data_IF_183665649883
#
_entry.id   IF_183665649883
#
_cell.length_a   1.000
_cell.length_b   1.000
_cell.length_c   1.000
_cell.angle_alpha   90.00
_cell.angle_beta   90.00
_cell.angle_gamma   90.00
#
_symmetry.space_group_name_H-M   'P 1'
#
loop_
_entity.id
_entity.type
_entity.pdbx_description
1 polymer ?
#
# COMPACT_ATOMS: atom_id res chain seq x y z
N UNK A 1 14.30 4.13 6.98
CA UNK A 1 13.19 4.00 7.74
C UNK A 1 11.89 4.35 6.78
N UNK A 2 10.74 3.60 6.68
CA UNK A 2 9.89 4.01 5.56
C UNK A 2 8.82 4.94 6.41
N UNK A 3 8.48 6.20 5.56
CA UNK A 3 7.19 7.19 5.90
C UNK A 3 6.41 6.96 5.92
N UNK A 4 5.53 6.11 6.37
CA UNK A 4 3.84 5.67 6.31
C UNK A 4 3.03 6.88 6.29
N UNK A 5 2.51 7.52 5.95
CA UNK A 5 1.18 8.42 6.70
C UNK A 5 -0.15 7.83 6.25
N UNK A 6 -1.15 8.50 7.04
CA UNK A 6 -2.58 7.70 6.87
C UNK A 6 -2.87 8.41 5.82
N UNK A 7 -3.73 7.96 4.91
CA UNK A 7 -5.15 8.46 4.05
C UNK A 7 -5.77 9.08 4.84
N UNK A 8 -5.80 10.35 3.39
CA UNK A 8 -7.18 11.31 3.72
C UNK A 8 -7.75 11.68 2.36
N UNK A 9 -8.97 12.36 2.76
CA UNK A 9 -9.18 12.70 1.30
C UNK A 9 -8.24 13.74 0.28
N UNK A 10 -7.20 14.61 1.03
CA UNK A 10 -6.59 15.44 0.31
C UNK A 10 -5.33 14.63 -0.37
N UNK A 11 -5.35 13.33 -0.73
CA UNK A 11 -4.24 12.83 -0.62
C UNK A 11 -4.80 12.31 -2.48
N UNK A 12 -5.96 12.27 -2.94
CA UNK A 12 -6.46 12.44 -3.93
C UNK A 12 -5.76 12.36 -5.31
N UNK A 13 -4.84 13.26 -5.48
CA UNK A 13 -4.12 13.84 -6.86
C UNK A 13 -2.85 13.24 -6.90
N UNK A 14 -2.54 12.12 -5.21
CA UNK A 14 -1.33 11.32 -5.16
C UNK A 14 -2.00 9.95 -5.54
N UNK A 15 -2.49 9.93 -5.36
CA UNK A 15 -3.02 7.97 -5.01
C UNK A 15 -3.55 7.70 -6.59
N UNK A 16 -4.40 8.86 -7.09
CA UNK A 16 -5.45 8.26 -8.39
C UNK A 16 -4.48 8.28 -9.68
N UNK A 17 -3.36 9.11 -10.10
CA UNK A 17 -2.60 9.00 -10.75
C UNK A 17 -2.11 7.68 -10.91
N UNK A 18 -1.45 6.91 -9.96
CA UNK A 18 -1.31 5.49 -9.83
C UNK A 18 -2.16 4.65 -10.00
N UNK A 19 -3.40 4.68 -9.51
CA UNK A 19 -4.62 3.88 -9.16
C UNK A 19 -4.90 3.83 -11.12
N UNK A 20 -5.55 5.07 -11.24
CA UNK A 20 -5.86 4.74 -12.77
C UNK A 20 -5.23 4.63 -13.79
N UNK A 21 -3.71 4.42 -13.67
CA UNK A 21 -2.91 4.89 -14.64
C UNK A 21 -2.42 2.83 -14.72
N UNK A 22 -2.23 1.96 -13.62
CA UNK A 22 -2.31 0.59 -13.23
C UNK A 22 -3.33 -0.34 -14.08
N UNK A 23 -3.02 -1.28 -14.62
CA UNK A 23 -3.97 -2.46 -15.01
C UNK A 23 -4.83 -3.66 -14.18
N UNK A 24 -4.25 -3.01 -12.66
CA UNK A 24 -5.51 -4.03 -11.39
C UNK A 24 -6.40 -3.28 -11.43
N UNK A 25 -7.58 -4.08 -11.41
CA UNK A 25 -9.12 -3.92 -11.38
C UNK A 25 -9.64 -4.36 -10.14
N UNK A 26 -9.01 -4.56 -8.98
CA UNK A 26 -9.59 -4.80 -7.52
C UNK A 26 -9.99 -3.92 -7.18
N UNK A 27 -11.03 -3.61 -6.25
CA UNK A 27 -12.01 -2.67 -5.86
C UNK A 27 -11.23 -2.39 -4.98
N UNK A 28 -10.59 -2.66 -4.10
CA UNK A 28 -9.81 -2.19 -3.04
C UNK A 28 -8.99 -0.77 -3.29
N UNK A 29 -8.49 -0.85 -5.20
CA UNK A 29 -7.99 0.24 -5.47
C UNK A 29 -8.72 1.41 -5.42
N UNK A 30 -10.15 1.55 -5.21
CA UNK A 30 -10.74 2.52 -5.07
C UNK A 30 -10.39 3.51 -4.12
N UNK A 31 -10.14 4.66 -5.12
CA UNK A 31 -9.83 6.09 -3.69
C UNK A 31 -10.84 5.84 -2.49
N UNK A 32 -12.22 5.67 -3.01
CA UNK A 32 -13.33 6.05 -2.15
C UNK A 32 -13.44 4.77 -0.89
N UNK A 33 -13.46 3.52 -1.40
CA UNK A 33 -12.55 2.96 -0.63
C UNK A 33 -11.50 2.98 0.24
N UNK A 34 -10.46 3.20 -0.40
CA UNK A 34 -9.13 3.63 0.47
C UNK A 34 -9.47 4.52 1.83
N UNK A 35 -9.98 5.33 1.18
CA UNK A 35 -10.46 6.36 2.44
C UNK A 35 -11.33 6.00 3.55
N UNK A 36 -12.95 4.85 3.03
CA UNK A 36 -13.92 4.78 3.71
C UNK A 36 -13.89 3.87 5.00
N UNK A 37 -12.83 2.89 4.29
CA UNK A 37 -12.02 1.87 5.31
C UNK A 37 -11.22 2.06 6.03
N UNK A 38 -10.45 3.15 5.96
CA UNK A 38 -9.08 3.66 6.54
C UNK A 38 -9.37 3.90 8.19
N UNK A 39 -10.79 3.83 8.54
CA UNK A 39 -11.02 3.69 10.20
C UNK A 39 -11.34 2.17 10.79
N UNK A 40 -10.54 1.12 9.60
CA UNK A 40 -11.41 -0.43 9.96
C UNK A 40 -9.74 -1.29 10.01
N UNK A 41 -9.21 -0.86 8.79
CA UNK A 41 -7.87 -1.08 8.58
C UNK A 41 -6.84 -0.18 9.04
N UNK A 42 -7.00 1.01 9.58
CA UNK A 42 -5.88 1.99 9.65
C UNK A 42 -5.17 2.42 8.71
N UNK A 43 -5.74 2.32 7.11
CA UNK A 43 -4.88 2.49 6.07
C UNK A 43 -3.60 3.27 5.82
N UNK A 44 -2.46 2.88 5.41
CA UNK A 44 -1.51 4.06 5.27
C UNK A 44 -1.12 4.11 3.68
N UNK A 45 -0.23 4.78 3.47
CA UNK A 45 0.36 5.09 2.16
C UNK A 45 1.73 5.38 2.48
N UNK A 46 3.03 5.26 0.73
CA UNK A 46 4.26 5.84 1.00
C UNK A 46 4.49 6.13 -0.44
N UNK A 47 5.35 6.51 -1.01
CA UNK A 47 6.03 6.64 -2.04
C UNK A 47 7.04 6.25 -1.82
N UNK A 48 7.56 5.05 -3.00
CA UNK A 48 9.06 4.69 -2.37
C UNK A 48 9.87 3.69 -4.12
N UNK A 49 10.38 4.92 -4.27
CA UNK A 49 11.21 4.32 -5.60
C UNK A 49 9.96 4.14 -6.17
N UNK A 50 9.07 5.17 -6.91
CA UNK A 50 8.15 5.22 -7.59
C UNK A 50 7.09 4.58 -7.60
N UNK A 51 6.73 3.60 -6.58
CA UNK A 51 5.81 2.73 -6.34
C UNK A 51 5.29 3.30 -5.54
N UNK A 52 3.67 3.24 -5.46
CA UNK A 52 2.61 3.64 -4.33
C UNK A 52 2.34 2.45 -3.78
N UNK A 53 2.57 2.16 -2.34
CA UNK A 53 2.77 0.80 -1.63
C UNK A 53 1.61 1.22 -0.01
N UNK A 54 0.65 0.70 -0.14
CA UNK A 54 -0.68 0.47 1.18
C UNK A 54 0.04 -0.38 2.51
N UNK A 55 -0.01 0.18 3.16
CA UNK A 55 0.26 -0.72 4.58
C UNK A 55 -1.26 -0.69 5.55
N UNK A 56 -1.69 -1.38 5.91
CA UNK A 56 -3.20 -1.58 6.62
C UNK A 56 -2.81 -3.16 7.42
N UNK A 57 -3.62 -2.77 8.46
CA UNK A 57 -4.45 -4.28 9.30
C UNK A 57 -5.41 -4.84 9.11
N UNK A 58 -5.58 -5.82 9.17
CA UNK A 58 -6.29 -6.99 9.48
C UNK A 58 -6.62 -7.23 10.52
N UNK A 59 -7.24 -7.20 11.88
CA UNK A 59 -7.31 -7.65 13.02
C UNK A 59 -5.53 -7.28 13.57
N UNK A 60 -4.80 -8.17 13.71
CA UNK A 60 -3.52 -8.07 14.28
C UNK A 60 -2.75 -8.27 13.15
N UNK A 61 -2.88 -8.88 12.12
CA UNK A 61 -2.31 -8.71 10.88
C UNK A 61 -1.82 -7.67 10.27
N UNK A 62 -0.62 -7.00 9.78
CA UNK A 62 0.05 -6.05 9.34
C UNK A 62 0.34 -7.15 7.56
N UNK A 63 -0.41 -5.87 7.08
CA UNK A 63 -0.56 -6.41 5.72
C UNK A 63 0.16 -5.15 4.80
N UNK A 64 0.70 -5.77 3.45
CA UNK A 64 0.72 -4.57 1.95
C UNK A 64 -0.29 -4.83 1.32
N UNK A 65 -0.35 -3.74 0.35
CA UNK A 65 -0.91 -4.24 -0.72
C UNK A 65 0.18 -4.28 -1.42
N UNK A 66 -0.52 -5.13 -2.99
CA UNK A 66 0.63 -5.48 -4.08
C UNK A 66 0.48 -3.84 -4.70
N UNK A 67 2.01 -3.49 -4.71
CA UNK A 67 2.52 -2.05 -5.18
C UNK A 67 2.53 -1.59 -6.42
N UNK A 68 1.62 -0.63 -6.53
CA UNK A 68 1.36 0.25 -8.15
C UNK A 68 2.52 0.85 -8.27
N UNK A 69 3.37 1.14 -9.55
CA UNK A 69 4.22 1.94 -10.48
C UNK A 69 4.98 0.93 -11.23
N UNK A 70 6.36 1.63 -11.59
CA UNK A 70 7.17 0.76 -12.20
C UNK A 70 9.00 1.17 -11.61
N UNK A 71 9.71 0.04 -12.03
CA UNK A 71 10.57 -0.18 -11.48
C UNK A 71 11.17 -1.45 -10.89
N UNK A 72 12.36 -1.39 -9.73
CA UNK A 72 12.80 -2.63 -9.60
C UNK A 72 12.16 -3.18 -8.29
N UNK A 73 10.92 -4.23 -8.46
CA UNK A 73 9.54 -4.35 -7.84
C UNK A 73 10.78 -5.63 -6.63
N UNK A 74 11.98 -6.51 -7.23
CA UNK A 74 12.70 -7.00 -6.25
C UNK A 74 13.04 -6.13 -4.44
N UNK A 75 13.83 -4.78 -5.15
CA UNK A 75 14.31 -4.08 -4.20
C UNK A 75 13.26 -4.04 -3.19
N UNK A 76 11.94 -3.31 -4.12
CA UNK A 76 10.89 -3.21 -3.18
C UNK A 76 10.49 -3.72 -2.31
N UNK A 77 10.48 -5.06 -2.36
CA UNK A 77 10.03 -6.17 -1.81
C UNK A 77 11.13 -6.56 -0.52
N UNK A 78 12.22 -6.31 -0.98
CA UNK A 78 13.51 -5.90 0.18
C UNK A 78 13.28 -4.90 1.28
N UNK A 79 12.79 -3.85 0.77
CA UNK A 79 12.69 -2.96 1.09
C UNK A 79 11.51 -3.56 2.98
N UNK A 80 10.53 -3.49 1.81
CA UNK A 80 8.86 -4.02 2.73
C UNK A 80 9.45 -5.65 3.79
N UNK A 81 9.93 -6.20 3.34
CA UNK A 81 10.29 -7.50 4.00
C UNK A 81 11.20 -6.72 5.35
N UNK A 82 12.23 -6.00 4.77
CA UNK A 82 12.98 -5.24 6.53
C UNK A 82 11.97 -4.15 7.39
N UNK A 83 11.32 -3.64 6.69
CA UNK A 83 10.00 -2.82 7.39
C UNK A 83 9.17 -3.98 7.91
N UNK A 84 8.19 -4.67 7.63
CA UNK A 84 7.89 -5.37 8.63
C UNK A 84 8.58 -6.48 9.72
N UNK A 85 9.68 -6.77 9.51
CA UNK A 85 10.74 -7.02 10.16
C UNK A 85 11.21 -6.52 11.49
N UNK A 86 11.44 -5.18 11.10
CA UNK A 86 11.62 -3.95 12.24
C UNK A 86 10.35 -3.92 12.90
N UNK A 87 9.28 -4.42 12.50
CA UNK A 87 7.94 -4.41 13.45
C UNK A 87 7.74 -5.61 14.14
N UNK A 88 8.50 -6.39 13.92
CA UNK A 88 8.67 -7.86 14.90
C UNK A 88 7.07 -8.46 13.67
N UNK A 89 6.83 -8.22 12.53
CA UNK A 89 5.48 -8.92 11.94
C UNK A 89 6.02 -9.65 10.67
N UNK A 90 5.94 -10.40 10.55
CA UNK A 90 5.43 -11.44 9.04
C UNK A 90 4.98 -10.63 8.18
N UNK A 91 5.93 -10.83 6.16
CA UNK A 91 5.69 -9.99 5.21
C UNK A 91 4.53 -10.43 4.85
N UNK A 92 3.51 -10.11 4.14
CA UNK A 92 2.60 -10.08 3.77
C UNK A 92 1.71 -9.41 2.72
N UNK A 93 1.63 -9.55 1.75
CA UNK A 93 1.25 -8.93 0.20
C UNK A 93 0.05 -9.56 0.21
N UNK A 94 -1.35 -8.69 0.06
CA UNK A 94 -2.70 -8.76 -0.05
C UNK A 94 -2.99 -8.17 -1.41
N UNK A 95 -3.61 -8.56 -2.74
CA UNK A 95 -4.73 -8.30 -3.64
C UNK A 95 -3.72 -8.38 -4.76
N UNK A 96 -3.07 -9.70 -4.97
CA UNK A 96 -2.28 -9.89 -5.88
C UNK A 96 -2.76 -10.26 -7.46
N UNK A 97 -3.01 -9.44 -8.38
CA UNK A 97 -3.78 -9.67 -9.96
C UNK A 97 -2.86 -10.13 -10.26
N UNK A 98 -3.25 -11.43 -10.35
CA UNK A 98 -2.24 -12.05 -11.90
C UNK A 98 -2.07 -11.82 -13.32
#
# INVERSE_FOLDING_TARGET
>A
MITFKDITIYDKDIIIPYTMNCSYRNCDLSFSNLCSWRLLYNTKFAIIDEFLVFKFWVGAKQVYMQPIGKGDLAKLLDILIADAKAEGKPFYILGLCL
#
